data_IF_187629997392
#
_entry.id   IF_187629997392
#
_cell.length_a   1.000
_cell.length_b   1.000
_cell.length_c   1.000
_cell.angle_alpha   90.00
_cell.angle_beta   90.00
_cell.angle_gamma   90.00
#
_symmetry.space_group_name_H-M   'P 1'
#
loop_
_entity.id
_entity.type
_entity.pdbx_description
1 polymer ?
#
# COMPACT_ATOMS: atom_id res chain seq x y z
N UNK A 1 -13.25 13.65 -5.44
CA UNK A 1 -13.34 12.82 -4.02
C UNK A 1 -14.39 13.71 -2.56
N UNK A 2 -15.17 12.84 -2.25
CA UNK A 2 -16.17 13.90 -1.14
C UNK A 2 -15.56 13.09 0.27
N UNK A 3 -15.41 14.40 1.35
CA UNK A 3 -15.01 13.79 2.57
C UNK A 3 -16.23 14.09 3.39
N UNK A 4 -16.67 12.83 4.16
CA UNK A 4 -17.44 12.21 5.08
C UNK A 4 -17.61 13.32 6.47
N UNK A 5 -16.48 13.81 7.16
CA UNK A 5 -16.50 14.45 7.87
C UNK A 5 -14.91 15.16 8.05
N UNK A 6 -14.94 15.89 8.47
CA UNK A 6 -13.88 17.38 8.69
C UNK A 6 -12.25 16.51 9.21
N UNK A 7 -12.31 15.47 9.97
CA UNK A 7 -11.22 14.49 10.00
C UNK A 7 -10.67 14.10 8.99
N UNK A 8 -11.54 13.50 8.19
CA UNK A 8 -11.18 12.81 7.12
C UNK A 8 -10.51 13.77 6.15
N UNK A 9 -11.08 15.14 5.81
CA UNK A 9 -10.42 15.82 5.27
C UNK A 9 -8.65 16.37 5.60
N UNK A 10 -8.98 16.93 7.37
CA UNK A 10 -7.80 16.52 7.46
C UNK A 10 -6.35 15.45 7.67
N UNK A 11 -7.19 14.69 8.27
CA UNK A 11 -6.23 13.71 7.37
C UNK A 11 -5.69 13.29 6.43
N UNK A 12 -6.12 13.47 5.44
CA UNK A 12 -6.42 13.28 3.73
C UNK A 12 -5.30 14.34 3.15
N UNK A 13 -5.36 15.60 4.21
CA UNK A 13 -4.35 16.74 3.48
C UNK A 13 -3.17 16.57 4.29
N UNK A 14 -3.26 15.71 5.65
CA UNK A 14 -1.54 15.42 6.40
C UNK A 14 -1.28 14.87 5.52
N UNK A 15 -1.85 14.05 5.18
CA UNK A 15 -1.23 12.36 4.02
C UNK A 15 -0.39 12.75 3.33
N UNK A 16 -1.51 13.50 2.44
CA UNK A 16 -0.85 14.13 0.93
C UNK A 16 0.49 15.12 1.31
N UNK A 17 0.67 15.96 2.36
CA UNK A 17 1.58 16.71 2.68
C UNK A 17 2.98 16.06 3.12
N UNK A 18 2.84 14.73 3.83
CA UNK A 18 3.45 13.83 4.25
C UNK A 18 4.49 12.82 2.75
N UNK A 19 3.48 12.58 1.82
CA UNK A 19 3.79 12.02 1.05
C UNK A 19 4.76 12.76 0.11
N UNK A 20 4.51 13.95 0.06
CA UNK A 20 4.99 15.30 -0.89
C UNK A 20 6.52 15.51 -0.09
N UNK A 21 6.46 15.23 0.96
CA UNK A 21 8.10 15.44 1.52
C UNK A 21 8.66 14.46 1.62
N UNK A 22 7.85 13.34 1.45
CA UNK A 22 9.16 11.53 1.57
C UNK A 22 9.49 11.10 0.55
N UNK A 23 8.19 11.68 -0.77
CA UNK A 23 8.45 11.14 -2.01
C UNK A 23 8.92 12.31 -3.29
N UNK A 24 9.44 12.22 -4.42
CA UNK A 24 9.53 13.24 -5.17
C UNK A 24 8.62 13.55 -6.37
N UNK A 25 7.84 12.62 -6.19
CA UNK A 25 6.83 12.44 -7.22
C UNK A 25 4.94 12.07 -7.08
N UNK A 26 4.44 11.98 -5.86
CA UNK A 26 3.55 11.06 -5.20
C UNK A 26 1.66 11.43 -6.44
N UNK A 27 1.60 10.16 -6.83
CA UNK A 27 0.44 10.62 -7.67
C UNK A 27 -0.58 10.41 -6.57
N UNK A 28 -1.99 11.62 -7.03
CA UNK A 28 -2.90 11.61 -6.17
C UNK A 28 -4.02 11.62 -7.46
N UNK A 29 -4.71 10.56 -7.32
CA UNK A 29 -5.78 10.24 -8.26
C UNK A 29 -6.71 11.17 -7.60
N UNK A 30 -7.45 11.97 -8.39
CA UNK A 30 -8.62 12.84 -8.34
C UNK A 30 -9.99 11.70 -8.31
N UNK A 31 -10.22 11.15 -9.29
CA UNK A 31 -11.25 10.06 -8.79
C UNK A 31 -11.98 9.43 -7.42
N UNK A 32 -10.74 8.62 -7.46
CA UNK A 32 -10.81 7.89 -5.42
C UNK A 32 -10.58 9.08 -4.91
N UNK A 33 -9.29 9.89 -4.81
CA UNK A 33 -8.74 10.55 -3.80
C UNK A 33 -7.37 9.23 -3.53
N UNK A 34 -6.80 8.62 -4.06
CA UNK A 34 -6.09 7.89 -3.15
C UNK A 34 -4.77 8.30 -3.92
N UNK A 35 -3.46 8.27 -2.99
CA UNK A 35 -2.42 8.34 -3.77
C UNK A 35 -1.23 7.10 -3.92
N UNK A 36 -0.32 7.16 -4.76
CA UNK A 36 0.11 6.04 -5.19
C UNK A 36 1.83 6.49 -5.34
N UNK A 37 2.49 5.93 -4.58
CA UNK A 37 3.69 6.37 -4.17
C UNK A 37 4.87 4.87 -4.77
N UNK A 38 6.21 4.95 -5.35
CA UNK A 38 7.07 4.16 -5.35
C UNK A 38 7.76 3.26 -4.71
N UNK A 39 8.24 2.31 -4.00
CA UNK A 39 9.50 2.28 -3.04
C UNK A 39 10.02 1.00 -3.72
N UNK A 40 11.25 1.36 -3.85
CA UNK A 40 11.93 -0.12 -4.73
C UNK A 40 11.28 -0.55 -5.84
N UNK A 41 10.95 -1.75 -6.01
CA UNK A 41 10.35 -2.27 -7.06
C UNK A 41 8.84 -2.05 -7.11
N UNK A 42 8.09 -1.87 -6.09
CA UNK A 42 6.98 -1.94 -5.49
C UNK A 42 6.28 -0.15 -6.09
N UNK A 43 4.70 -0.54 -6.10
CA UNK A 43 3.63 0.33 -5.96
C UNK A 43 2.89 0.45 -5.07
N UNK A 44 2.87 1.33 -4.26
CA UNK A 44 1.67 0.96 -3.41
C UNK A 44 0.66 2.07 -3.29
N UNK A 45 -0.43 1.92 -3.28
CA UNK A 45 -2.00 2.87 -2.98
C UNK A 45 -1.38 3.07 -1.22
N UNK A 46 -1.80 4.11 -1.17
CA UNK A 46 -2.49 4.94 0.20
C UNK A 46 -3.92 5.87 0.42
N UNK A 47 -4.37 5.17 0.75
CA UNK A 47 -6.20 5.69 0.88
C UNK A 47 -6.05 6.12 2.34
N UNK A 48 -7.14 7.00 2.76
CA UNK A 48 -7.93 7.46 3.86
C UNK A 48 -8.97 7.30 3.37
N UNK A 49 -9.85 6.57 4.81
CA UNK A 49 -10.64 6.24 5.28
C UNK A 49 -11.79 6.61 6.75
N UNK A 50 -12.83 7.08 6.47
CA UNK A 50 -13.41 7.67 7.62
C UNK A 50 -13.44 5.96 8.22
N UNK A 51 -13.30 6.34 9.25
CA UNK A 51 -13.76 5.14 10.66
C UNK A 51 -14.42 5.54 11.82
N UNK A 52 -15.83 5.32 11.76
CA UNK A 52 -16.53 5.87 12.90
C UNK A 52 -16.47 7.79 12.73
N UNK A 53 -17.55 8.45 13.78
CA UNK A 53 -17.31 9.63 13.61
C UNK A 53 -16.67 10.96 13.46
N UNK A 54 -15.09 10.03 14.28
CA UNK A 54 -14.08 11.77 14.29
C UNK A 54 -12.66 10.23 13.97
N UNK A 55 -12.93 9.40 13.66
CA UNK A 55 -11.63 9.11 13.49
C UNK A 55 -11.64 8.54 11.95
N UNK A 56 -10.31 8.17 11.52
CA UNK A 56 -9.53 7.77 10.24
C UNK A 56 -9.01 6.63 9.97
N UNK A 57 -8.78 6.13 9.71
CA UNK A 57 -8.00 5.02 8.91
C UNK A 57 -6.98 5.21 7.49
N UNK A 58 -6.03 5.49 7.75
CA UNK A 58 -4.35 5.45 6.74
C UNK A 58 -4.34 4.13 6.10
N UNK A 59 -4.54 3.51 5.01
CA UNK A 59 -4.28 1.96 4.91
C UNK A 59 -3.02 2.21 3.78
N UNK A 60 -2.30 1.47 3.69
CA UNK A 60 -1.46 1.48 3.07
C UNK A 60 -1.54 0.15 2.65
N UNK A 61 -1.41 -0.30 1.05
CA UNK A 61 -1.40 -1.28 0.27
C UNK A 61 -0.66 -1.59 -0.70
N UNK A 62 0.11 -2.81 -0.69
CA UNK A 62 0.60 -3.71 -2.00
C UNK A 62 -0.64 -4.16 -3.02
N UNK A 63 -0.58 -4.42 -4.22
CA UNK A 63 -0.36 -5.30 -5.11
C UNK A 63 0.25 -6.87 -5.36
N UNK A 64 0.13 -7.84 -4.53
CA UNK A 64 1.18 -9.01 -4.31
C UNK A 64 1.64 -9.98 -5.53
N UNK A 65 -0.28 -10.57 -5.86
CA UNK A 65 -0.04 -10.90 -7.42
C UNK A 65 -1.93 -11.13 -7.70
N UNK A 66 -1.51 -10.70 -9.20
CA UNK A 66 -3.30 -10.80 -10.02
C UNK A 66 -3.35 -11.88 -10.22
N UNK A 67 -4.69 -12.50 -10.48
CA UNK A 67 -5.43 -13.17 -11.41
C UNK A 67 -4.70 -14.67 -11.01
N UNK A 68 -4.31 -15.10 -9.75
CA UNK A 68 -4.04 -16.94 -9.26
C UNK A 68 -5.03 -17.45 -9.58
N UNK A 69 -4.61 -18.17 -8.59
CA UNK A 69 -5.43 -19.63 -8.40
C UNK A 69 -5.69 -19.86 -6.88
N UNK A 70 -6.86 -19.39 -6.12
CA UNK A 70 -7.12 -19.57 -5.08
C UNK A 70 -7.04 -21.25 -4.24
N UNK A 71 -6.07 -21.37 -4.52
CA UNK A 71 -6.14 -22.97 -3.69
C UNK A 71 -6.06 -23.17 -2.25
N UNK A 72 -6.63 -24.08 -1.29
CA UNK A 72 -6.70 -24.15 -0.36
C UNK A 72 -5.08 -23.99 0.56
N UNK A 73 -3.90 -24.42 0.01
CA UNK A 73 -2.40 -24.39 0.81
C UNK A 73 -2.02 -22.49 0.74
N UNK A 74 -2.54 -22.13 -0.17
CA UNK A 74 -2.09 -20.54 -0.16
C UNK A 74 -2.92 -20.07 0.71
N UNK A 75 -4.39 -20.24 0.83
CA UNK A 75 -5.17 -19.68 2.03
C UNK A 75 -4.60 -20.04 3.06
N UNK A 76 -4.11 -21.20 3.56
CA UNK A 76 -3.62 -21.49 4.85
C UNK A 76 -2.51 -20.40 5.11
N UNK A 77 -1.39 -21.02 4.19
CA UNK A 77 0.02 -20.21 3.93
C UNK A 77 0.03 -18.51 4.12
N UNK A 78 -1.33 -18.06 3.64
CA UNK A 78 -1.33 -16.62 3.72
C UNK A 78 -2.05 -15.90 5.24
N UNK A 79 -2.35 -16.98 6.05
CA UNK A 79 -3.37 -16.89 7.39
C UNK A 79 -1.67 -17.09 8.47
N UNK A 80 -0.68 -18.69 8.32
CA UNK A 80 0.02 -18.49 9.08
C UNK A 80 1.07 -17.13 9.19
N UNK A 81 1.07 -16.31 7.74
CA UNK A 81 2.23 -16.14 7.36
C UNK A 81 1.30 -14.55 8.04
N UNK A 82 0.44 -14.53 8.28
CA UNK A 82 -0.51 -13.11 9.08
C UNK A 82 -0.07 -13.41 10.37
N UNK A 83 0.29 -14.50 10.71
CA UNK A 83 0.53 -15.21 12.27
C UNK A 83 2.10 -14.01 12.51
N UNK A 84 2.63 -14.84 11.81
CA UNK A 84 3.85 -14.31 11.91
C UNK A 84 4.78 -13.27 11.66
N UNK A 85 4.12 -12.69 10.76
CA UNK A 85 4.69 -11.05 10.40
C UNK A 85 4.15 -9.89 11.60
N UNK A 86 5.18 -9.17 11.79
CA UNK A 86 4.88 -8.02 12.97
C UNK A 86 3.76 -7.51 12.89
N UNK A 87 3.47 -6.54 11.35
CA UNK A 87 2.69 -5.33 10.87
C UNK A 87 1.67 -5.92 9.48
N UNK A 88 0.40 -5.64 9.70
CA UNK A 88 -0.17 -5.21 8.19
C UNK A 88 -0.54 -7.08 8.07
N UNK A 89 -1.18 -7.40 7.11
CA UNK A 89 -1.30 -8.90 6.46
C UNK A 89 -2.26 -9.24 5.41
N UNK A 90 -1.81 -10.40 4.72
CA UNK A 90 -2.17 -10.49 3.45
C UNK A 90 -3.44 -10.61 3.33
N UNK A 91 -4.36 -9.86 2.26
CA UNK A 91 -5.92 -10.78 2.24
C UNK A 91 -6.13 -11.20 0.50
N UNK A 92 -7.05 -11.87 0.60
CA UNK A 92 -7.34 -12.18 -0.83
C UNK A 92 -8.67 -11.18 -1.57
N UNK A 93 -8.83 -11.25 -2.22
CA UNK A 93 -10.01 -10.20 -3.18
C UNK A 93 -10.18 -10.52 -5.05
N UNK A 94 -11.41 -11.69 -4.76
CA UNK A 94 -11.37 -12.10 -6.17
C UNK A 94 -10.56 -13.29 -6.64
N UNK A 95 -9.40 -12.93 -7.34
CA UNK A 95 -8.37 -13.32 -7.62
C UNK A 95 -7.16 -12.78 -7.44
N UNK A 96 -6.57 -11.58 -6.72
CA UNK A 96 -5.96 -10.67 -6.14
C UNK A 96 -5.60 -10.88 -4.96
N UNK A 97 -4.20 -11.12 -4.50
CA UNK A 97 -3.66 -10.82 -2.89
C UNK A 97 -2.92 -9.95 -2.89
N UNK A 98 -3.23 -8.97 -1.59
CA UNK A 98 -2.83 -8.03 -1.62
C UNK A 98 -2.10 -7.90 0.16
N UNK A 99 -1.45 -7.57 0.24
CA UNK A 99 -0.42 -6.77 1.55
C UNK A 99 -1.11 -5.56 2.17
N UNK A 100 -1.67 -5.39 3.14
CA UNK A 100 -1.88 -3.79 3.70
C UNK A 100 -1.35 -4.05 5.12
N UNK A 101 -1.15 -2.74 5.32
CA UNK A 101 -1.17 -2.05 6.84
C UNK A 101 -1.76 -0.96 6.73
N UNK A 102 -2.95 -0.89 8.62
CA UNK A 102 -3.59 -0.07 8.60
C UNK A 102 -2.97 1.19 9.99
N UNK A 103 -3.05 2.61 9.61
CA UNK A 103 -2.56 3.63 10.71
C UNK A 103 -3.95 4.11 11.28
N UNK A 104 -3.62 4.39 12.31
CA UNK A 104 -5.14 5.31 12.99
C UNK A 104 -4.46 6.77 12.45
N UNK A 105 -5.58 7.75 11.78
CA UNK A 105 -5.15 8.68 11.05
C UNK A 105 -5.00 10.14 12.28
N UNK A 106 -5.99 10.25 12.86
CA UNK A 106 -5.78 11.15 14.01
C UNK A 106 -4.53 10.89 15.05
N UNK A 107 -3.50 10.43 15.32
CA UNK A 107 -2.26 9.88 15.40
C UNK A 107 -1.24 9.68 14.36
N UNK A 108 -1.30 10.08 13.31
CA UNK A 108 -0.48 9.94 12.25
C UNK A 108 1.16 10.92 12.18
N UNK A 109 1.94 10.34 12.25
CA UNK A 109 2.86 11.17 12.24
C UNK A 109 3.91 10.53 11.14
N UNK A 110 4.65 11.13 10.69
CA UNK A 110 5.11 11.16 9.29
C UNK A 110 6.28 10.50 9.34
N UNK A 111 6.93 9.70 10.61
CA UNK A 111 7.72 8.66 10.41
C UNK A 111 7.09 6.78 10.72
N UNK A 112 6.21 7.40 11.15
CA UNK A 112 4.98 6.52 10.80
C UNK A 112 4.57 5.60 9.75
N UNK A 113 4.10 6.56 9.06
CA UNK A 113 4.02 6.42 7.71
C UNK A 113 4.57 6.00 6.60
N UNK A 114 6.49 6.62 6.83
CA UNK A 114 7.45 5.95 6.17
C UNK A 114 7.37 4.54 6.65
N UNK A 115 7.57 4.37 7.56
CA UNK A 115 7.65 2.88 8.53
C UNK A 115 6.87 1.80 7.64
N UNK A 116 5.69 2.40 7.40
CA UNK A 116 4.11 1.28 7.13
C UNK A 116 4.56 0.87 5.61
N UNK A 117 4.84 2.62 4.71
CA UNK A 117 5.17 2.48 3.40
C UNK A 117 6.92 1.06 3.42
N UNK A 118 7.39 1.39 4.13
CA UNK A 118 8.77 0.29 3.84
C UNK A 118 8.27 -1.22 4.15
N UNK A 119 7.63 -1.15 5.08
CA UNK A 119 6.82 -2.56 6.03
C UNK A 119 6.21 -3.15 4.39
N UNK A 120 5.33 -2.73 4.02
CA UNK A 120 4.41 -3.06 3.71
C UNK A 120 4.89 -3.13 1.92
N UNK A 121 6.06 -2.23 1.48
CA UNK A 121 6.87 -2.90 0.44
C UNK A 121 7.95 -4.16 0.32
N UNK A 122 8.57 -3.89 1.42
CA UNK A 122 9.74 -5.15 1.73
C UNK A 122 8.61 -6.39 1.66
N UNK A 123 7.63 -6.27 2.50
CA UNK A 123 7.18 -7.69 2.54
C UNK A 123 6.38 -7.89 1.15
N UNK A 124 5.89 -7.34 0.72
CA UNK A 124 4.85 -7.31 -0.77
C UNK A 124 6.10 -8.13 -1.74
N UNK A 125 7.62 -6.82 -1.89
CA UNK A 125 8.12 -7.79 -2.51
C UNK A 125 9.09 -8.84 -2.38
N UNK A 126 9.20 -9.35 -0.97
CA UNK A 126 9.59 -10.85 -0.46
C UNK A 126 8.80 -11.99 -0.88
N UNK A 127 7.43 -11.81 -1.18
CA UNK A 127 6.52 -12.75 -1.22
C UNK A 127 5.90 -13.00 -2.73
N UNK A 128 5.78 -12.07 -3.34
CA UNK A 128 5.09 -11.31 -4.42
C UNK A 128 5.77 -12.56 -5.83
N UNK A 129 6.53 -12.71 -6.04
CA UNK A 129 7.49 -13.65 -6.94
C UNK A 129 7.04 -15.49 -6.77
N UNK A 130 7.12 -15.25 -4.67
CA UNK A 130 6.79 -17.05 -4.43
C UNK A 130 5.64 -17.07 -4.83
N UNK A 131 4.54 -16.27 -4.68
CA UNK A 131 2.87 -16.11 -5.01
C UNK A 131 2.93 -16.62 -6.17
N UNK A 132 3.41 -15.83 -6.82
CA UNK A 132 2.94 -16.13 -8.81
C UNK A 132 4.10 -17.37 -9.24
N UNK A 133 5.06 -17.27 -8.64
CA UNK A 133 5.80 -18.72 -8.69
C UNK A 133 5.23 -19.58 -8.51
N UNK A 134 4.14 -19.97 -7.49
CA UNK A 134 3.57 -21.29 -7.22
C UNK A 134 2.29 -21.35 -7.78
N UNK A 135 1.26 -20.64 -7.76
CA UNK A 135 0.19 -20.24 -7.67
C UNK A 135 -0.39 -19.52 -9.24
N UNK A 136 0.69 -19.32 -9.98
CA UNK A 136 0.11 -18.50 -11.67
C UNK A 136 0.28 -17.33 -11.00
N UNK A 137 -0.69 -16.03 -12.03
CA UNK A 137 -1.01 -15.16 -12.32
C UNK A 137 -0.65 -14.20 -12.74
N UNK A 138 0.05 -13.10 -12.17
CA UNK A 138 1.28 -11.96 -12.43
C UNK A 138 1.28 -11.32 -11.25
N UNK A 139 2.38 -10.53 -10.98
CA UNK A 139 3.23 -9.46 -10.23
C UNK A 139 2.52 -8.32 -11.16
N UNK A 140 2.21 -7.04 -9.79
CA UNK A 140 1.77 -5.88 -9.91
C UNK A 140 2.51 -5.09 -11.20
N UNK A 141 4.15 -5.36 -11.04
CA UNK A 141 5.50 -4.66 -11.63
C UNK A 141 5.37 -5.69 -13.42
N UNK A 142 4.60 -6.36 -13.48
CA UNK A 142 4.52 -7.38 -14.91
C UNK A 142 2.96 -6.96 -15.20
N UNK A 143 2.79 -6.81 -14.74
CA UNK A 143 0.57 -6.01 -15.26
C UNK A 143 1.05 -4.88 -15.86
N UNK A 144 1.75 -4.05 -15.06
CA UNK A 144 1.72 -2.18 -15.37
C UNK A 144 2.66 -2.46 -16.52
N UNK A 145 3.42 -3.31 -17.35
CA UNK A 145 4.74 -2.92 -18.21
C UNK A 145 3.87 -3.87 -19.21
N UNK A 146 2.96 -5.25 -19.17
CA UNK A 146 2.05 -5.17 -20.34
C UNK A 146 0.87 -4.63 -20.78
N UNK A 147 0.69 -3.87 -19.91
CA UNK A 147 -1.11 -2.66 -20.25
C UNK A 147 -0.35 -1.25 -20.41
N UNK A 148 1.22 -1.29 -20.48
CA UNK A 148 1.44 0.56 -21.02
C UNK A 148 0.62 1.46 -20.07
N UNK A 149 0.54 1.26 -18.81
CA UNK A 149 0.21 2.19 -17.84
C UNK A 149 1.60 2.93 -17.49
N UNK A 150 1.67 3.86 -17.83
CA UNK A 150 2.25 4.65 -17.45
C UNK A 150 2.21 5.50 -15.87
N UNK A 151 2.54 4.89 -15.12
CA UNK A 151 2.28 5.44 -13.22
C UNK A 151 3.77 5.55 -13.64
N UNK A 152 4.00 7.28 -13.90
CA UNK A 152 5.48 7.51 -13.12
C UNK A 152 5.87 6.98 -11.80
N UNK A 153 6.99 6.48 -11.78
CA UNK A 153 7.93 5.84 -10.71
C UNK A 153 7.92 7.31 -10.00
N UNK A 154 7.42 7.51 -8.57
CA UNK A 154 8.14 8.33 -7.93
C UNK A 154 9.17 7.56 -7.08
N UNK A 155 10.11 8.21 -7.16
CA UNK A 155 11.29 7.56 -5.68
C UNK A 155 11.42 8.43 -4.40
N UNK A 156 11.68 7.73 -3.35
CA UNK A 156 11.93 8.50 -2.22
C UNK A 156 13.19 9.41 -2.09
N UNK A 157 12.74 10.48 -1.64
CA UNK A 157 13.61 11.58 -1.18
C UNK A 157 14.54 11.16 -0.34
N UNK A 158 15.94 10.64 -0.79
CA UNK A 158 16.80 10.59 0.60
C UNK A 158 17.36 12.20 0.92
N UNK A 159 16.58 11.79 2.24
CA UNK A 159 17.12 13.44 3.03
C UNK A 159 18.15 12.09 4.37
N UNK A 160 19.39 13.12 4.02
CA UNK A 160 20.17 12.67 4.85
C UNK A 160 19.98 12.94 5.85
N UNK A 161 20.25 12.00 7.53
CA UNK A 161 19.89 12.30 8.62
C UNK A 161 20.84 13.69 8.37
N UNK A 162 20.26 14.75 8.99
CA UNK A 162 20.67 15.97 9.94
C UNK A 162 21.27 14.99 11.29
N UNK A 163 22.50 15.23 11.51
CA UNK A 163 23.04 15.13 12.85
C UNK A 163 22.32 16.04 13.60
#
# INVERSE_FOLDING_TARGET
>A
MQFEHEHHKATHHTVEQYLAELFEDPYHDPENGHFYVGYGSTILEVSVEPYGPEETIVLVTAYCAQGIEAEEDLLLGLLELNHELPVGAFSLVGRDVFYSHALFGMTLERKNLLGAIAAVATISDDYDDRIVAKYGGQTALDRIQHTGGRKKRSSLKLTEPTD
#
